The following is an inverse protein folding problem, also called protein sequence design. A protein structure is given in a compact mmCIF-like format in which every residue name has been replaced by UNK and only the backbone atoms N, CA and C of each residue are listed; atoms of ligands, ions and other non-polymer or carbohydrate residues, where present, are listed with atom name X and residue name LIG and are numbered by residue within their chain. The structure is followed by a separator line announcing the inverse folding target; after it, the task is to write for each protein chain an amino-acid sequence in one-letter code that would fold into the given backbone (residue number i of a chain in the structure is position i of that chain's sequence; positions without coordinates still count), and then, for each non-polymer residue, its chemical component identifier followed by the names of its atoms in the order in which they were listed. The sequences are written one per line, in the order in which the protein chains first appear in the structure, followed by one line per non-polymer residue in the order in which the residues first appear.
data_IF_958264134297
#
_entry.id   IF_958264134297
#
_cell.length_a   1.000
_cell.length_b   1.000
_cell.length_c   1.000
_cell.angle_alpha   90.00
_cell.angle_beta   90.00
_cell.angle_gamma   90.00
#
_symmetry.space_group_name_H-M   'P 1'
#
loop_
_entity.id
_entity.type
_entity.pdbx_description
1 polymer ?
#
# COMPACT_ATOMS: atom_id res chain seq x y z
N UNK A 1 7.03 -10.63 -15.13
CA UNK A 1 8.01 -11.16 -14.86
C UNK A 1 7.63 -12.35 -16.38
N UNK A 2 8.58 -12.34 -16.81
CA UNK A 2 9.55 -13.26 -18.08
C UNK A 2 10.01 -14.13 -17.24
N UNK A 3 8.59 -15.55 -16.65
CA UNK A 3 9.00 -16.21 -15.75
C UNK A 3 10.25 -17.34 -16.28
N UNK A 4 10.46 -17.29 -17.40
CA UNK A 4 11.35 -18.58 -18.54
C UNK A 4 12.74 -17.29 -18.93
N UNK A 5 13.43 -16.21 -18.25
CA UNK A 5 14.07 -15.46 -18.33
C UNK A 5 15.45 -16.12 -17.24
N UNK A 6 16.65 -16.31 -17.42
CA UNK A 6 17.76 -16.09 -16.41
C UNK A 6 18.04 -15.76 -15.71
N UNK A 7 17.96 -15.25 -14.72
CA UNK A 7 18.65 -14.02 -13.70
C UNK A 7 20.05 -13.60 -14.17
N UNK A 8 20.70 -15.17 -14.61
CA UNK A 8 22.31 -14.38 -15.73
C UNK A 8 22.42 -13.61 -16.30
N UNK A 9 21.10 -14.43 -17.51
CA UNK A 9 20.63 -13.52 -18.36
C UNK A 9 19.93 -11.70 -18.68
N UNK A 10 19.67 -11.78 -16.95
CA UNK A 10 18.38 -10.42 -16.97
C UNK A 10 20.14 -9.80 -16.62
N UNK A 11 21.09 -10.03 -15.55
CA UNK A 11 21.89 -9.40 -15.05
C UNK A 11 22.92 -8.70 -16.24
N UNK A 12 23.17 -9.50 -17.00
CA UNK A 12 24.05 -9.13 -18.29
C UNK A 12 23.34 -8.42 -19.23
N UNK A 13 21.99 -8.20 -19.62
CA UNK A 13 21.35 -6.97 -19.75
C UNK A 13 21.43 -5.92 -19.28
N UNK A 14 21.46 -5.59 -17.99
CA UNK A 14 21.49 -4.36 -17.20
C UNK A 14 22.27 -3.52 -17.83
N UNK A 15 22.94 -3.01 -18.67
CA UNK A 15 24.71 -2.99 -19.04
C UNK A 15 24.29 -1.52 -20.35
N UNK A 16 22.93 -0.72 -20.30
CA UNK A 16 22.13 -0.56 -21.59
C UNK A 16 21.82 1.06 -20.29
N UNK A 17 21.61 1.82 -21.52
CA UNK A 17 20.91 3.29 -20.63
C UNK A 17 19.59 3.17 -20.37
N UNK A 18 19.16 3.66 -19.14
CA UNK A 18 17.74 3.86 -18.69
C UNK A 18 17.29 4.88 -18.74
N UNK A 19 15.81 5.15 -19.19
CA UNK A 19 15.57 6.72 -18.69
C UNK A 19 15.03 6.42 -17.66
N UNK A 20 14.87 5.72 -16.81
CA UNK A 20 14.41 5.92 -15.05
C UNK A 20 14.88 4.27 -14.57
N UNK A 21 15.31 4.54 -13.37
CA UNK A 21 15.85 3.84 -12.84
C UNK A 21 14.96 3.75 -11.32
N UNK A 22 14.28 3.08 -11.07
CA UNK A 22 13.05 3.01 -9.61
C UNK A 22 13.74 2.17 -8.48
N UNK A 23 14.44 2.68 -7.24
CA UNK A 23 14.86 2.00 -6.21
C UNK A 23 13.69 1.85 -5.03
N UNK A 24 13.07 0.47 -5.16
CA UNK A 24 12.58 0.21 -4.36
C UNK A 24 11.36 -0.52 -4.77
N UNK A 25 11.06 -2.06 -4.04
CA UNK A 25 10.04 -3.04 -5.11
C UNK A 25 8.79 -3.11 -4.69
N UNK A 26 8.13 -2.18 -3.51
CA UNK A 26 7.09 -2.08 -2.82
C UNK A 26 6.22 -1.48 -3.72
N UNK A 27 4.80 -1.21 -3.08
CA UNK A 27 3.42 -0.74 -4.26
C UNK A 27 3.56 1.20 -4.65
N UNK A 28 4.57 1.56 -3.87
CA UNK A 28 4.78 3.10 -4.73
C UNK A 28 5.65 2.32 -5.90
N UNK A 29 7.08 1.93 -5.80
CA UNK A 29 8.28 1.75 -6.86
C UNK A 29 7.08 0.48 -8.00
N UNK A 30 6.87 0.02 -7.70
CA UNK A 30 5.84 -0.63 -8.48
C UNK A 30 4.85 -0.21 -9.27
N UNK A 31 4.05 1.04 -8.23
CA UNK A 31 3.28 1.56 -9.36
C UNK A 31 3.94 2.38 -10.05
N UNK A 32 4.89 2.99 -9.47
CA UNK A 32 5.99 3.87 -10.70
C UNK A 32 6.12 3.53 -11.76
N UNK A 33 6.41 2.12 -11.70
CA UNK A 33 6.89 1.03 -12.70
C UNK A 33 6.35 1.23 -13.62
N UNK A 34 5.00 0.70 -13.62
CA UNK A 34 3.75 0.35 -14.66
C UNK A 34 3.61 1.67 -15.19
N UNK A 35 3.43 2.19 -14.69
CA UNK A 35 3.25 3.59 -15.44
C UNK A 35 4.09 4.02 -16.48
N UNK A 36 5.30 3.93 -15.74
CA UNK A 36 6.68 4.87 -16.55
C UNK A 36 6.41 3.58 -18.05
N UNK A 37 6.39 2.57 -17.92
CA UNK A 37 6.43 1.85 -19.08
C UNK A 37 5.54 1.60 -20.18
N UNK A 38 4.10 2.00 -19.42
CA UNK A 38 3.47 2.25 -20.45
C UNK A 38 2.94 3.50 -21.00
N UNK A 39 4.15 4.52 -20.33
CA UNK A 39 4.34 5.53 -21.47
C UNK A 39 5.92 5.24 -22.46
N UNK A 40 6.35 4.23 -22.72
CA UNK A 40 7.40 3.85 -23.48
C UNK A 40 8.75 4.14 -23.29
N UNK A 41 9.07 4.39 -21.81
CA UNK A 41 9.71 4.59 -21.29
C UNK A 41 10.57 3.17 -21.19
N UNK A 42 12.13 3.10 -21.02
CA UNK A 42 12.77 2.26 -20.63
C UNK A 42 13.04 2.15 -19.24
N UNK A 43 12.54 1.45 -18.35
CA UNK A 43 12.73 1.48 -16.76
C UNK A 43 13.20 0.41 -16.04
N UNK A 44 13.72 0.67 -15.34
CA UNK A 44 14.55 -0.62 -14.46
C UNK A 44 13.99 -0.58 -12.63
N UNK A 45 13.48 -1.42 -12.56
CA UNK A 45 12.99 -1.49 -11.12
C UNK A 45 14.18 -2.59 -10.51
N UNK A 46 14.81 -1.76 -9.39
CA UNK A 46 15.78 -2.77 -8.33
C UNK A 46 15.08 -2.19 -6.79
N UNK A 47 14.94 -4.08 -6.26
CA UNK A 47 14.91 -4.37 -4.81
C UNK A 47 16.02 -4.94 -3.95
N UNK A 48 15.98 -4.64 -2.60
CA UNK A 48 17.10 -5.69 -2.51
C UNK A 48 16.96 -6.59 -1.80
N UNK A 49 15.68 -7.00 -1.80
CA UNK A 49 14.92 -8.28 -0.72
C UNK A 49 14.05 -8.88 -1.97
N UNK A 50 13.04 -9.67 -1.53
CA UNK A 50 12.38 -9.88 -2.63
C UNK A 50 11.10 -8.99 -2.82
N UNK A 51 10.41 -9.08 -3.85
CA UNK A 51 9.15 -7.79 -3.79
C UNK A 51 8.25 -7.99 -3.04
N UNK A 52 8.26 -6.28 -2.27
CA UNK A 52 6.90 -6.36 -1.60
C UNK A 52 7.38 -6.82 0.01
N UNK A 53 8.64 -7.27 0.36
CA UNK A 53 8.89 -7.76 1.83
C UNK A 53 9.20 -6.89 2.78
N UNK A 54 8.77 -5.53 2.30
CA UNK A 54 8.84 -4.15 3.39
C UNK A 54 7.60 -4.07 3.71
N UNK A 55 6.82 -2.90 3.84
CA UNK A 55 5.87 -2.23 4.42
C UNK A 55 4.39 -2.59 3.63
N UNK A 56 4.58 -2.65 2.31
CA UNK A 56 3.46 -3.33 1.21
C UNK A 56 3.03 -4.87 1.19
N UNK A 57 3.82 -6.07 2.29
CA UNK A 57 3.02 -7.08 2.96
C UNK A 57 2.98 -7.24 4.13
N UNK A 58 3.05 -5.90 4.78
CA UNK A 58 2.63 -6.09 6.31
C UNK A 58 1.87 -4.88 6.79
N UNK A 59 0.96 -4.45 5.81
CA UNK A 59 -0.34 -3.53 5.85
C UNK A 59 -1.15 -4.29 6.76
N UNK A 60 -2.92 -3.54 6.79
CA UNK A 60 -3.70 -3.85 7.68
C UNK A 60 -4.52 -4.52 6.48
N UNK A 61 -3.93 -4.88 5.22
CA UNK A 61 -4.38 -5.33 4.18
C UNK A 61 -5.82 -4.77 3.45
N UNK A 62 -6.10 -3.57 4.14
CA UNK A 62 -7.39 -3.21 3.80
C UNK A 62 -7.18 -1.99 2.61
N UNK A 63 -8.06 -1.97 1.80
CA UNK A 63 -8.50 -1.26 1.03
C UNK A 63 -9.72 0.02 1.26
N UNK A 64 -9.27 1.15 2.10
CA UNK A 64 -10.48 1.93 2.82
C UNK A 64 -10.24 3.38 1.88
N UNK A 65 -11.53 3.59 2.03
CA UNK A 65 -11.58 5.39 1.53
C UNK A 65 -11.06 6.47 2.69
N UNK A 66 -10.85 5.81 3.52
CA UNK A 66 -10.37 6.71 4.67
C UNK A 66 -11.29 7.70 5.68
N UNK A 67 -12.16 6.81 6.06
CA UNK A 67 -13.31 7.26 6.97
C UNK A 67 -12.35 8.41 7.97
N UNK A 68 -11.10 8.21 8.78
CA UNK A 68 -10.05 9.23 9.24
C UNK A 68 -9.97 10.59 8.62
N UNK A 69 -9.99 10.13 7.53
CA UNK A 69 -9.64 12.34 6.63
C UNK A 69 -10.67 12.85 6.34
N UNK A 70 -11.88 11.88 6.16
CA UNK A 70 -13.33 12.66 6.36
C UNK A 70 -13.37 13.55 7.92
N UNK A 71 -12.82 12.57 8.80
CA UNK A 71 -13.33 13.27 10.24
C UNK A 71 -12.25 14.38 10.31
N UNK A 72 -11.39 14.37 9.92
CA UNK A 72 -9.95 15.32 9.89
C UNK A 72 -10.38 16.35 8.30
N UNK A 73 -11.62 16.96 7.77
CA UNK A 73 -12.15 17.43 6.82
C UNK A 73 -11.48 17.76 5.52
N UNK A 74 -10.29 16.34 5.20
CA UNK A 74 -10.13 15.96 4.15
C UNK A 74 -10.77 15.66 3.28
N UNK A 75 -11.98 15.75 2.73
CA UNK A 75 -12.72 15.66 1.69
C UNK A 75 -11.88 15.25 0.58
N UNK A 76 -10.80 16.22 0.25
CA UNK A 76 -10.36 15.35 -1.18
C UNK A 76 -9.83 14.45 -1.51
N UNK A 77 -8.97 14.33 -0.13
CA UNK A 77 -8.04 12.72 -0.04
C UNK A 77 -9.67 11.38 -0.11
N UNK A 78 -10.35 11.92 1.07
CA UNK A 78 -11.19 10.79 0.90
C UNK A 78 -12.25 10.43 -0.25
N UNK A 79 -12.53 11.59 -1.12
CA UNK A 79 -12.94 11.37 -2.62
C UNK A 79 -11.89 10.55 -3.21
N UNK A 80 -10.57 10.64 -3.21
CA UNK A 80 -9.76 10.48 -4.41
C UNK A 80 -9.82 8.89 -4.31
N UNK A 81 -9.70 8.85 -2.42
CA UNK A 81 -9.46 7.08 -1.84
C UNK A 81 -10.66 6.20 -2.01
N UNK A 82 -11.88 7.19 -1.94
CA UNK A 82 -12.74 5.93 -2.38
C UNK A 82 -13.34 5.72 -3.91
N UNK A 83 -12.69 6.42 -4.89
CA UNK A 83 -13.15 6.26 -6.12
C UNK A 83 -11.60 5.32 -7.06
N UNK A 84 -10.51 5.63 -6.34
CA UNK A 84 -9.61 4.56 -6.67
C UNK A 84 -9.77 3.26 -5.80
N UNK A 85 -10.25 3.05 -4.72
CA UNK A 85 -10.64 1.57 -4.16
C UNK A 85 -12.21 0.99 -5.40
N UNK A 86 -12.96 2.22 -5.70
CA UNK A 86 -13.85 1.64 -6.66
C UNK A 86 -13.44 1.10 -7.76
N UNK A 87 -12.38 1.51 -8.44
CA UNK A 87 -11.50 1.18 -9.54
C UNK A 87 -10.96 -0.08 -9.15
N UNK A 88 -10.28 -0.49 -8.40
CA UNK A 88 -9.40 -1.65 -8.08
C UNK A 88 -10.45 -2.64 -8.34
N UNK A 89 -11.83 -1.82 -7.12
CA UNK A 89 -12.55 -3.71 -7.12
C UNK A 89 -13.04 -3.76 -8.52
N UNK A 90 -13.22 -2.80 -9.48
CA UNK A 90 -13.56 -3.21 -10.76
C UNK A 90 -12.38 -3.83 -11.72
N UNK A 91 -11.38 -3.30 -11.65
CA UNK A 91 -10.23 -3.80 -11.88
C UNK A 91 -9.17 -5.56 -11.53
N UNK A 92 -9.11 -5.14 -10.54
CA UNK A 92 -8.89 -6.33 -9.87
C UNK A 92 -9.85 -7.19 -9.16
N UNK A 93 -10.52 -7.68 -9.26
CA UNK A 93 -11.61 -8.46 -8.37
C UNK A 93 -11.23 -9.66 -7.54
N UNK A 94 -10.29 -10.02 -8.54
CA UNK A 94 -9.33 -11.35 -8.16
C UNK A 94 -8.37 -11.20 -6.41
N UNK A 95 -8.29 -9.88 -6.59
CA UNK A 95 -7.41 -9.44 -5.27
C UNK A 95 -8.16 -8.46 -4.49
N UNK A 96 -9.12 -8.21 -4.42
CA UNK A 96 -9.80 -7.05 -4.06
C UNK A 96 -11.61 -7.68 -3.85
N UNK A 97 -11.57 -7.58 -2.61
CA UNK A 97 -13.65 -7.47 -2.33
C UNK A 97 -14.01 -6.97 -1.01
N UNK A 98 -14.99 -6.55 -1.69
CA UNK A 98 -15.94 -5.86 -0.04
C UNK A 98 -15.50 -6.66 0.90
N UNK A 99 -15.37 -5.67 2.08
CA UNK A 99 -15.35 -5.89 3.61
C UNK A 99 -16.53 -5.16 4.33
N UNK A 100 -17.10 -5.57 4.58
CA UNK A 100 -18.25 -4.82 5.36
C UNK A 100 -17.49 -4.25 6.80
N UNK A 101 -17.49 -2.96 7.04
CA UNK A 101 -17.19 -2.67 8.80
C UNK A 101 -18.20 -2.03 9.63
N UNK A 102 -17.72 -2.65 10.56
CA UNK A 102 -18.83 -2.24 11.95
C UNK A 102 -18.35 -1.29 12.61
N UNK A 103 -19.08 0.02 12.75
CA UNK A 103 -18.60 0.94 13.14
C UNK A 103 -19.40 0.91 15.24
N UNK A 104 -18.88 0.75 15.87
CA UNK A 104 -19.60 0.93 17.04
C UNK A 104 -20.08 2.55 17.27
N UNK A 105 -21.16 2.39 18.61
CA UNK A 105 -21.15 3.66 18.82
C UNK A 105 -22.08 3.35 20.74
N UNK A 106 -21.72 4.36 21.67
CA UNK A 106 -22.33 4.37 22.77
C UNK A 106 -23.74 4.88 22.44
N UNK A 107 -24.41 4.82 24.15
CA UNK A 107 -25.63 5.48 24.40
C UNK A 107 -25.84 6.95 23.78
N UNK A 108 -24.34 7.56 23.67
CA UNK A 108 -23.93 9.06 22.91
C UNK A 108 -25.04 9.35 21.92
N UNK A 109 -26.38 10.43 21.92
CA UNK A 109 -26.95 11.18 20.66
C UNK A 109 -25.93 12.28 20.32
N UNK A 110 -24.61 12.52 20.75
CA UNK A 110 -23.86 12.98 19.84
C UNK A 110 -23.27 12.33 19.08
N UNK A 111 -22.80 11.25 19.03
CA UNK A 111 -21.52 10.18 18.66
C UNK A 111 -22.13 9.71 17.83
N UNK A 112 -23.82 9.15 17.97
CA UNK A 112 -24.25 8.53 17.05
C UNK A 112 -24.93 9.63 15.70
N UNK A 113 -25.08 11.06 15.87
CA UNK A 113 -24.79 11.76 14.90
C UNK A 113 -23.91 11.87 14.08
N UNK A 114 -22.90 11.89 14.98
CA UNK A 114 -21.53 12.25 13.97
C UNK A 114 -20.79 11.02 13.51
N UNK A 115 -21.28 9.80 13.55
CA UNK A 115 -21.13 8.72 12.94
C UNK A 115 -21.82 8.79 11.60
N UNK A 116 -23.21 8.53 12.06
CA UNK A 116 -24.61 8.89 10.90
C UNK A 116 -24.12 9.93 9.43
N UNK A 117 -23.81 11.31 10.19
CA UNK A 117 -23.27 12.03 9.40
C UNK A 117 -22.07 11.77 8.48
N UNK A 118 -21.14 11.25 9.20
CA UNK A 118 -19.62 10.05 8.41
C UNK A 118 -20.06 9.32 7.46
N UNK A 119 -20.84 8.48 8.31
CA UNK A 119 -21.17 7.37 7.20
C UNK A 119 -21.91 7.94 5.73
N UNK A 120 -22.80 8.89 6.10
CA UNK A 120 -24.02 9.71 4.95
C UNK A 120 -22.45 10.28 3.92
N UNK A 121 -22.09 10.89 4.26
CA UNK A 121 -20.98 12.04 3.63
C UNK A 121 -20.15 10.45 3.01
N UNK A 122 -19.42 9.73 3.47
CA UNK A 122 -18.94 8.85 2.48
C UNK A 122 -19.29 8.04 1.61
N UNK A 123 -20.77 7.42 1.48
CA UNK A 123 -21.41 6.63 0.66
C UNK A 123 -22.14 7.96 -0.22
N UNK A 124 -22.14 9.36 -0.42
CA UNK A 124 -22.38 10.07 -0.95
C UNK A 124 -20.83 10.39 -2.25
N UNK A 125 -19.88 10.21 -1.82
CA UNK A 125 -18.49 9.72 -2.37
C UNK A 125 -18.49 8.33 -3.05
N UNK A 126 -19.42 7.46 -2.72
CA UNK A 126 -19.42 6.70 -3.16
C UNK A 126 -20.44 6.10 -4.79
N UNK A 127 -20.46 5.32 -5.53
CA UNK A 127 -21.48 5.29 -6.45
C UNK A 127 -22.24 4.42 -5.92
N UNK A 128 -22.67 3.74 -4.77
CA UNK A 128 -23.69 3.01 -4.18
C UNK A 128 -23.68 3.48 -2.59
N UNK A 129 -25.33 3.70 -1.98
CA UNK A 129 -25.59 4.18 -0.63
C UNK A 129 -25.59 2.43 0.17
N UNK A 130 -24.86 2.28 1.01
CA UNK A 130 -24.42 1.10 0.90
C UNK A 130 -24.70 0.82 2.89
N UNK A 131 -24.58 2.02 3.53
CA UNK A 131 -24.56 2.21 4.98
C UNK A 131 -25.67 2.16 5.52
N UNK A 132 -25.73 1.12 6.61
CA UNK A 132 -26.90 0.99 7.58
C UNK A 132 -26.85 0.55 8.61
N UNK A 133 -28.05 1.44 9.37
CA UNK A 133 -27.36 1.21 11.11
C UNK A 133 -28.22 -0.31 11.94
N UNK A 134 -27.46 -0.38 12.58
CA UNK A 134 -27.43 -1.93 13.41
C UNK A 134 -27.80 -1.48 15.34
N UNK A 135 -28.63 -2.40 15.34
CA UNK A 135 -29.09 -2.65 16.49
C UNK A 135 -28.09 -3.50 17.42
N UNK A 136 -28.23 -3.42 19.45
CA UNK A 136 -27.74 -3.96 19.60
C UNK A 136 -27.31 -5.30 19.67
N UNK A 137 -28.49 -6.17 19.34
CA UNK A 137 -28.15 -7.44 18.91
C UNK A 137 -28.17 -7.84 17.53
N UNK A 138 -28.23 -6.96 16.73
CA UNK A 138 -28.03 -7.09 15.76
C UNK A 138 -26.71 -7.45 15.48
N UNK A 139 -25.61 -6.05 16.33
CA UNK A 139 -24.28 -6.17 16.06
C UNK A 139 -23.76 -7.17 17.22
N UNK A 140 -24.52 -8.01 18.19
CA UNK A 140 -23.99 -9.25 18.83
C UNK A 140 -24.60 -10.85 17.94
N UNK A 141 -25.03 -10.60 16.75
CA UNK A 141 -25.21 -11.85 15.86
C UNK A 141 -24.38 -11.88 15.08
N UNK A 142 -23.97 -10.52 14.67
CA UNK A 142 -22.69 -10.20 13.33
C UNK A 142 -21.17 -10.78 13.78
N UNK A 143 -21.25 -9.86 15.25
CA UNK A 143 -19.45 -10.26 15.88
C UNK A 143 -19.99 -10.47 17.57
N UNK A 144 -20.53 -11.66 17.69
CA UNK A 144 -20.38 -11.86 19.41
C UNK A 144 -19.68 -11.74 20.08
N UNK A 145 -18.13 -11.74 19.67
CA UNK A 145 -17.21 -10.81 20.82
C UNK A 145 -17.23 -9.59 21.11
N UNK A 146 -18.22 -9.03 20.49
CA UNK A 146 -18.11 -7.70 20.66
C UNK A 146 -19.89 -7.05 21.57
N UNK A 147 -19.60 -8.42 23.36
CA UNK A 147 -20.40 -8.14 24.18
C UNK A 147 -19.93 -6.98 25.01
N UNK A 148 -20.21 -6.04 25.20
CA UNK A 148 -19.99 -4.94 25.55
C UNK A 148 -21.00 -3.80 26.47
N UNK A 149 -20.77 -3.47 27.78
CA UNK A 149 -21.86 -3.00 28.12
C UNK A 149 -22.32 -1.62 27.61
N UNK A 150 -21.02 -0.88 27.27
CA UNK A 150 -21.50 0.77 26.49
C UNK A 150 -22.22 0.81 25.31
N UNK A 151 -21.82 -0.67 24.38
CA UNK A 151 -22.56 -0.72 23.02
C UNK A 151 -23.96 -0.87 22.78
N UNK A 152 -24.55 0.76 22.01
CA UNK A 152 -25.81 0.88 21.97
C UNK A 152 -26.24 0.09 20.55
N UNK A 153 -25.29 -0.22 19.56
CA UNK A 153 -25.47 -0.34 18.34
C UNK A 153 -24.32 0.18 16.69
N UNK A 154 -24.14 0.01 16.23
CA UNK A 154 -23.05 0.38 15.21
C UNK A 154 -24.35 0.91 13.87
N UNK A 155 -23.08 1.33 12.98
CA UNK A 155 -23.41 1.66 11.57
C UNK A 155 -22.46 0.49 11.13
N UNK A 156 -22.91 -0.46 10.03
CA UNK A 156 -22.04 -1.18 9.07
C UNK A 156 -21.83 -0.07 7.56
N UNK A 157 -20.87 -0.14 7.32
CA UNK A 157 -20.49 0.89 5.90
C UNK A 157 -19.93 -0.56 4.83
N UNK A 158 -19.36 0.28 4.21
CA UNK A 158 -18.50 -1.14 3.17
C UNK A 158 -17.29 0.03 2.76
N UNK A 159 -16.02 -1.01 2.52
CA UNK A 159 -14.58 -1.04 2.32
C UNK A 159 -14.19 -2.06 1.67
N UNK A 160 -12.77 -2.55 1.35
CA UNK A 160 -12.59 -3.47 0.43
C UNK A 160 -11.13 -3.71 1.51
N UNK A 161 -11.09 -5.30 0.93
CA UNK A 161 -9.82 -5.98 1.64
C UNK A 161 -9.02 -6.39 0.56
N UNK A 162 -7.72 -6.35 0.55
CA UNK A 162 -6.62 -6.83 -0.77
C UNK A 162 -5.89 -7.81 0.03
N UNK A 163 -5.10 -8.94 -1.42
CA UNK A 163 -3.33 -9.41 -1.01
C UNK A 163 -3.19 -8.37 -1.43
N UNK A 164 -2.47 -7.62 -0.27
CA UNK A 164 -1.10 -6.39 -0.17
C UNK A 164 -0.19 -7.03 -1.48
N UNK A 165 0.85 -8.28 -1.24
CA UNK A 165 1.76 -8.82 -1.92
C UNK A 165 1.20 -8.77 -3.25
N UNK A 166 0.05 -9.55 -3.29
CA UNK A 166 0.41 -10.02 -4.57
C UNK A 166 -0.40 -8.91 -5.43
N UNK A 167 -0.92 -7.89 -4.89
CA UNK A 167 -1.54 -6.80 -5.93
C UNK A 167 -0.02 -6.13 -6.17
N UNK A 168 1.29 -5.74 -5.38
CA UNK A 168 2.61 -5.44 -6.48
C UNK A 168 2.83 -6.45 -6.76
N UNK A 169 2.91 -7.77 -7.16
CA UNK A 169 3.49 -8.49 -7.87
C UNK A 169 2.46 -8.63 -9.07
N UNK A 170 1.35 -8.12 -8.82
CA UNK A 170 0.58 -7.92 -10.29
C UNK A 170 0.82 -6.54 -11.11
N UNK A 171 0.99 -5.53 -10.23
CA UNK A 171 1.90 -4.25 -10.93
C UNK A 171 3.28 -4.75 -11.82
N UNK A 172 4.14 -5.21 -11.43
CA UNK A 172 5.37 -5.43 -11.88
C UNK A 172 5.18 -6.57 -12.69
N UNK A 173 4.36 -7.56 -12.76
CA UNK A 173 3.97 -8.15 -14.15
C UNK A 173 3.27 -7.74 -15.17
N UNK A 174 2.65 -7.01 -14.88
CA UNK A 174 1.95 -5.94 -15.93
C UNK A 174 3.38 -5.09 -16.64
N UNK A 175 3.88 -4.64 -15.95
CA UNK A 175 5.47 -4.04 -16.05
C UNK A 175 6.15 -4.55 -16.74
N UNK A 176 6.33 -5.46 -16.57
CA UNK A 176 7.27 -6.59 -17.30
C UNK A 176 7.00 -7.11 -18.67
N UNK A 177 5.50 -7.81 -18.75
CA UNK A 177 4.72 -7.42 -19.73
C UNK A 177 5.10 -6.58 -21.03
N UNK A 178 4.66 -5.70 -20.36
CA UNK A 178 5.01 -3.81 -21.30
C UNK A 178 6.52 -3.72 -21.44
N UNK A 179 7.64 -4.83 -21.07
CA UNK A 179 8.90 -4.52 -21.77
C UNK A 179 9.68 -4.13 -20.74
N UNK A 180 9.35 -3.62 -19.19
CA UNK A 180 9.85 -3.60 -18.13
C UNK A 180 11.01 -4.35 -17.17
N UNK A 181 11.89 -3.89 -17.17
CA UNK A 181 12.56 -5.29 -16.17
C UNK A 181 12.59 -4.71 -14.81
N UNK A 182 12.18 -5.62 -13.95
CA UNK A 182 12.23 -5.61 -12.52
C UNK A 182 12.86 -6.91 -11.97
N UNK A 183 13.86 -6.33 -10.82
CA UNK A 183 14.69 -7.19 -10.38
C UNK A 183 15.05 -6.98 -9.09
N UNK A 184 14.70 -8.40 -8.59
CA UNK A 184 14.77 -8.29 -6.96
C UNK A 184 16.06 -9.27 -6.32
N UNK A 185 16.65 -8.77 -5.34
CA UNK A 185 18.06 -9.27 -4.38
C UNK A 185 19.11 -8.25 -5.00
N UNK A 186 18.98 -7.29 -5.65
CA UNK A 186 19.52 -6.45 -6.23
C UNK A 186 19.64 -5.06 -5.23
N UNK A 187 20.86 -4.86 -4.64
CA UNK A 187 21.07 -3.75 -3.84
C UNK A 187 21.50 -2.34 -4.58
N UNK A 188 21.07 -1.46 -4.25
CA UNK A 188 21.52 -0.46 -4.96
C UNK A 188 22.04 0.29 -3.78
N UNK A 189 23.82 0.47 -3.82
CA UNK A 189 24.46 0.69 -2.93
C UNK A 189 24.97 2.24 -2.90
N UNK A 190 24.85 2.61 -4.14
CA UNK A 190 25.68 4.13 -4.01
C UNK A 190 24.76 4.77 -5.01
N UNK A 191 24.15 6.06 -4.99
CA UNK A 191 23.90 7.03 -5.85
C UNK A 191 24.91 7.43 -7.22
N UNK A 192 25.03 7.64 -8.16
CA UNK A 192 26.13 8.01 -9.63
C UNK A 192 25.91 9.14 -9.39
N UNK A 193 26.94 10.33 -9.73
CA UNK A 193 26.50 11.69 -10.09
C UNK A 193 27.61 12.03 -11.05
N UNK A 194 26.94 12.97 -12.17
CA UNK A 194 27.70 13.43 -13.13
C UNK A 194 28.71 14.69 -12.51
N UNK A 195 29.37 15.11 -13.55
CA UNK A 195 30.79 16.40 -13.20
C UNK A 195 29.79 17.61 -13.01
N UNK A 196 28.39 17.79 -13.02
CA UNK A 196 27.54 18.89 -12.34
C UNK A 196 26.49 18.89 -11.12
N UNK A 197 26.92 17.20 -10.48
CA UNK A 197 26.80 16.88 -9.40
C UNK A 197 25.16 16.24 -9.50
N UNK A 198 24.20 16.31 -10.89
CA UNK A 198 23.30 15.89 -10.61
C UNK A 198 23.22 14.26 -10.71
N UNK A 199 22.26 13.35 -10.15
CA UNK A 199 22.20 11.80 -10.13
C UNK A 199 21.83 11.44 -11.57
N UNK A 200 22.75 10.37 -12.35
CA UNK A 200 23.16 10.07 -13.22
C UNK A 200 22.47 8.73 -13.31
N UNK A 201 22.83 7.64 -12.12
CA UNK A 201 22.71 6.38 -12.44
C UNK A 201 22.46 5.94 -10.85
N UNK A 202 23.00 4.61 -10.78
CA UNK A 202 22.87 4.13 -9.31
C UNK A 202 24.26 2.84 -10.03
N UNK A 203 24.92 2.57 -8.80
CA UNK A 203 25.86 1.40 -8.75
C UNK A 203 25.15 0.34 -7.25
N UNK A 204 24.63 -1.08 -7.97
CA UNK A 204 24.48 -1.75 -7.67
C UNK A 204 25.09 -3.26 -7.58
N UNK A 205 24.73 -4.15 -5.63
CA UNK A 205 25.20 -5.21 -6.01
C UNK A 205 24.06 -6.71 -5.89
N UNK A 206 24.52 -7.25 -6.29
CA UNK A 206 23.76 -9.00 -6.87
C UNK A 206 23.40 -9.26 -4.86
N UNK A 207 22.13 -9.90 -4.31
CA UNK A 207 22.35 -10.24 -3.19
C UNK A 207 21.74 -11.43 -3.43
N UNK A 208 21.65 -12.00 -4.87
CA UNK A 208 21.16 -13.74 -4.32
C UNK A 208 22.09 -14.93 -4.48
N UNK A 209 21.53 -15.97 -4.28
CA UNK A 209 22.34 -16.85 -4.30
C UNK A 209 23.69 -17.35 -5.81
N UNK A 210 22.88 -16.33 -6.65
CA UNK A 210 23.92 -16.48 -7.59
C UNK A 210 25.37 -15.47 -8.15
N UNK A 211 25.41 -14.41 -6.75
CA UNK A 211 26.68 -13.78 -6.56
C UNK A 211 27.31 -12.92 -7.94
N UNK A 212 26.26 -12.48 -8.41
CA UNK A 212 26.70 -11.78 -10.50
C UNK A 212 27.69 -11.15 -9.86
N UNK A 213 27.73 -10.57 -8.88
CA UNK A 213 28.76 -9.16 -8.38
C UNK A 213 28.27 -7.98 -8.17
N UNK A 214 28.89 -6.56 -9.03
CA UNK A 214 27.90 -5.08 -8.91
C UNK A 214 28.39 -4.77 -10.47
N UNK A 215 27.50 -3.76 -10.49
CA UNK A 215 26.96 -3.22 -11.74
C UNK A 215 27.01 -1.50 -11.36
N UNK A 216 27.31 -0.50 -12.20
CA UNK A 216 26.74 0.81 -12.48
C UNK A 216 26.22 1.05 -13.38
N UNK A 217 25.10 1.28 -13.18
CA UNK A 217 24.35 1.59 -14.63
C UNK A 217 23.61 3.28 -14.66
N UNK A 218 23.39 3.43 -16.16
CA UNK A 218 23.41 5.31 -15.99
C UNK A 218 21.77 5.13 -16.18
N UNK A 219 21.25 6.14 -15.68
CA UNK A 219 19.88 6.61 -15.97
C UNK A 219 19.64 8.27 -16.04
N UNK A 220 18.65 8.94 -16.92
CA UNK A 220 18.30 10.05 -16.77
C UNK A 220 17.53 10.73 -16.17
N UNK A 221 16.99 9.50 -14.92
CA UNK A 221 16.39 9.66 -13.90
C UNK A 221 16.65 8.53 -12.85
N UNK A 222 16.58 8.74 -11.55
CA UNK A 222 16.73 7.87 -10.32
C UNK A 222 15.40 8.25 -9.36
N UNK A 223 14.29 7.64 -9.26
CA UNK A 223 13.40 7.32 -8.55
C UNK A 223 13.59 6.64 -6.94
N UNK A 224 13.60 6.99 -5.84
CA UNK A 224 13.52 7.21 -4.75
C UNK A 224 12.26 6.54 -4.13
N UNK A 225 12.14 4.92 -4.34
CA UNK A 225 10.65 5.03 -3.80
C UNK A 225 11.10 3.57 -2.68
N UNK A 226 12.00 3.62 -1.70
CA UNK A 226 12.30 2.98 -0.40
C UNK A 226 11.74 2.85 0.42
N UNK A 227 10.47 3.57 0.37
CA UNK A 227 9.45 3.68 1.53
C UNK A 227 10.00 3.82 2.91
N UNK A 228 9.92 3.23 4.15
CA UNK A 228 10.87 3.83 5.22
C UNK A 228 12.44 4.14 4.98
N UNK A 229 12.97 3.59 4.54
CA UNK A 229 14.53 3.53 4.21
C UNK A 229 14.66 4.71 3.02
N UNK A 230 14.02 5.60 2.30
CA UNK A 230 14.31 6.52 1.41
C UNK A 230 14.99 7.58 2.27
N UNK A 231 15.21 7.68 3.57
CA UNK A 231 16.01 9.00 3.59
C UNK A 231 17.84 8.43 3.57
N UNK A 232 18.12 7.02 4.12
CA UNK A 232 19.40 6.73 3.69
C UNK A 232 19.83 6.73 2.71
N UNK A 233 19.12 6.61 1.57
CA UNK A 233 19.29 7.30 0.25
C UNK A 233 19.90 8.67 0.07
N UNK A 234 18.40 9.66 0.95
CA UNK A 234 18.91 11.19 1.04
C UNK A 234 20.12 11.48 1.18
N UNK A 235 20.26 10.80 2.11
CA UNK A 235 21.71 10.73 3.33
C UNK A 235 22.92 10.85 1.60
N UNK A 236 23.22 10.39 0.91
CA UNK A 236 23.96 10.33 -0.08
C UNK A 236 23.72 11.46 -0.77
N UNK A 237 23.49 12.18 -0.83
CA UNK A 237 23.14 13.69 -1.69
C UNK A 237 23.04 15.02 -0.41
N UNK A 238 23.50 14.39 0.54
CA UNK A 238 23.59 15.53 1.71
C UNK A 238 22.30 16.21 2.26
N UNK A 239 21.14 15.08 2.16
CA UNK A 239 19.44 16.14 2.18
C UNK A 239 19.07 15.55 3.36
N UNK A 240 18.99 16.13 4.12
CA UNK A 240 18.08 16.35 5.69
C UNK A 240 17.26 15.51 5.62
N UNK A 241 16.95 14.53 6.78
CA UNK A 241 15.80 13.58 7.02
C UNK A 241 14.76 14.44 6.78
N UNK A 242 13.92 13.34 6.48
CA UNK A 242 12.14 13.94 6.40
C UNK A 242 11.23 13.13 6.80
N UNK A 243 11.78 12.01 7.49
CA UNK A 243 10.85 10.74 7.56
C UNK A 243 11.05 10.71 8.76
N UNK A 244 9.61 10.21 9.85
CA UNK A 244 9.57 9.37 10.80
C UNK A 244 9.08 8.69 10.97
N UNK A 245 9.85 7.62 10.88
CA UNK A 245 9.37 5.92 10.81
C UNK A 245 8.67 5.92 12.21
N UNK A 246 7.35 5.27 11.86
CA UNK A 246 6.29 4.35 12.62
C UNK A 246 6.42 3.07 12.39
N UNK A 247 6.18 2.30 14.11
CA UNK A 247 5.78 1.16 14.09
C UNK A 247 4.39 0.94 14.02
N UNK A 248 3.79 0.03 13.24
CA UNK A 248 2.15 -0.67 13.50
C UNK A 248 2.87 -1.96 14.08
N UNK A 249 1.85 -2.23 15.10
CA UNK A 249 1.76 -3.81 15.07
C UNK A 249 0.51 -4.68 15.34
N UNK A 250 0.41 -5.74 14.52
CA UNK A 250 -0.39 -6.69 14.01
C UNK A 250 -0.53 -8.07 15.17
N UNK A 251 -1.67 -8.20 15.67
CA UNK A 251 -1.99 -9.46 16.54
C UNK A 251 -3.03 -10.52 15.63
N UNK A 252 -2.23 -11.28 15.09
CA UNK A 252 -3.15 -12.26 14.27
C UNK A 252 -3.51 -13.75 14.76
N UNK A 253 -4.72 -13.83 14.67
CA UNK A 253 -5.25 -14.92 15.39
C UNK A 253 -5.81 -15.81 14.40
N UNK A 254 -5.70 -17.04 14.72
CA UNK A 254 -6.60 -17.83 14.00
C UNK A 254 -8.15 -17.80 13.66
N UNK A 255 -8.85 -17.97 12.91
CA UNK A 255 -10.49 -17.68 12.83
C UNK A 255 -11.16 -18.37 13.61
N UNK A 256 -10.96 -19.59 13.81
CA UNK A 256 -11.57 -20.05 14.74
C UNK A 256 -11.61 -19.63 16.54
N UNK A 257 -10.84 -19.19 16.88
CA UNK A 257 -10.41 -17.98 17.99
C UNK A 257 -11.00 -16.62 17.86
N UNK A 258 -11.23 -16.22 16.31
CA UNK A 258 -11.69 -14.85 16.19
C UNK A 258 -12.65 -14.98 14.80
N UNK A 259 -13.88 -15.41 15.27
CA UNK A 259 -14.26 -15.92 13.69
C UNK A 259 -15.29 -14.49 13.47
N UNK A 260 -14.50 -13.65 13.14
CA UNK A 260 -15.25 -12.38 12.69
C UNK A 260 -15.40 -12.52 10.71
N UNK A 261 -16.50 -12.01 10.54
CA UNK A 261 -17.17 -11.87 9.22
C UNK A 261 -16.69 -10.59 8.52
N UNK A 262 -16.79 -9.46 9.76
CA UNK A 262 -16.33 -7.85 9.15
C UNK A 262 -15.40 -7.59 10.04
N UNK A 263 -14.96 -6.08 9.51
CA UNK A 263 -14.23 -5.66 10.44
C UNK A 263 -14.77 -4.62 11.18
N UNK A 264 -13.80 -3.88 12.31
CA UNK A 264 -14.84 -3.66 13.66
C UNK A 264 -13.73 -2.57 13.63
N UNK A 265 -14.21 -0.90 13.05
CA UNK A 265 -13.61 -0.09 13.48
C UNK A 265 -13.96 0.55 15.09
N UNK A 266 -12.80 0.06 15.83
CA UNK A 266 -12.77 0.84 17.41
C UNK A 266 -12.26 2.18 17.19
N UNK A 267 -12.70 3.22 17.96
CA UNK A 267 -12.11 4.20 18.24
C UNK A 267 -11.09 4.26 20.00
N UNK A 268 -9.87 4.47 19.48
CA UNK A 268 -9.28 4.48 20.90
C UNK A 268 -10.09 5.54 21.82
N UNK A 269 -9.99 5.13 23.48
CA UNK A 269 -10.91 6.11 23.68
C UNK A 269 -10.04 7.83 24.10
N UNK A 270 -8.64 7.71 24.28
CA UNK A 270 -7.86 8.91 24.40
C UNK A 270 -7.78 9.64 23.20
N UNK A 271 -7.37 9.18 22.30
CA UNK A 271 -6.54 10.09 20.87
C UNK A 271 -7.56 9.87 19.84
N UNK A 272 -8.51 8.72 19.98
CA UNK A 272 -9.31 8.98 18.62
C UNK A 272 -9.05 8.23 17.65
N UNK A 273 -7.24 7.29 17.68
CA UNK A 273 -7.00 6.22 16.64
C UNK A 273 -8.36 5.51 16.55
N UNK A 274 -8.16 5.20 14.86
CA UNK A 274 -8.79 3.99 14.78
C UNK A 274 -8.37 2.48 14.91
N UNK A 275 -9.02 1.75 15.73
CA UNK A 275 -8.31 -0.09 15.57
C UNK A 275 -9.29 -0.53 14.20
N UNK A 276 -8.07 -1.82 14.10
CA UNK A 276 -9.12 -2.33 13.02
C UNK A 276 -8.95 -3.82 13.51
#
# INVERSE_FOLDING_TARGET
MNLNQDRKEIWQNLQQDWDIIIIGGGITGAGVFRLAVAQGLRVLLLEQHDFSSGTSSRSSKLVHGGFRYLRNRQFDITRESVREREALLREAPALISPLGFILPYTASKAQRREFRLGVTIYDLMAPKWQHRRLSREAVQSLAPQMSAPWLAGAYLYYDAVMDDSRMVLRLLSEGCRAGGTALNYARVEKLLRAQDGKVCGAALSDQSPAALGSLELRARVVINAAGPWSDALRAQLNQPERLRPQRGSHLIFPRERLPLQYAVTLLHPKDKRAMF
#
